data_IF_180229267839
#
_entry.id   IF_180229267839
#
_cell.length_a   1.000
_cell.length_b   1.000
_cell.length_c   1.000
_cell.angle_alpha   90.00
_cell.angle_beta   90.00
_cell.angle_gamma   90.00
#
_symmetry.space_group_name_H-M   'P 1'
#
loop_
_entity.id
_entity.type
_entity.pdbx_description
1 polymer ?
#
# COMPACT_ATOMS: atom_id res chain seq x y z
N UNK A 1 22.28 -3.85 6.15
CA UNK A 1 20.99 -3.37 6.30
C UNK A 1 20.45 -3.72 7.74
N UNK A 2 20.28 -2.04 8.24
CA UNK A 2 19.54 -2.20 10.11
C UNK A 2 18.64 -3.20 9.84
N UNK A 3 18.11 -3.60 10.46
CA UNK A 3 16.87 -4.49 10.62
C UNK A 3 16.01 -3.33 11.05
N UNK A 4 15.32 -3.23 10.25
CA UNK A 4 13.98 -2.54 10.53
C UNK A 4 12.76 -3.60 10.81
N UNK A 5 12.11 -2.48 12.11
CA UNK A 5 11.03 -3.56 12.66
C UNK A 5 10.03 -3.53 11.77
N UNK A 6 9.13 -4.05 11.57
CA UNK A 6 7.99 -4.24 10.77
C UNK A 6 6.74 -4.95 11.96
N UNK A 7 7.04 -5.76 12.20
CA UNK A 7 6.23 -6.29 13.44
C UNK A 7 4.62 -5.27 14.30
N UNK A 8 4.69 -3.57 13.63
CA UNK A 8 3.85 -3.15 14.19
C UNK A 8 2.95 -2.77 13.21
N UNK A 9 3.14 -3.40 11.61
CA UNK A 9 2.37 -3.06 10.46
C UNK A 9 1.43 -3.88 10.31
N UNK A 10 0.09 -3.87 10.25
CA UNK A 10 -1.15 -4.79 10.23
C UNK A 10 -1.09 -5.39 9.03
N UNK A 11 -0.97 -6.66 8.93
CA UNK A 11 -1.43 -7.05 7.26
C UNK A 11 -2.33 -8.21 7.28
N UNK A 12 -3.17 -8.37 6.90
CA UNK A 12 -4.58 -9.32 6.98
C UNK A 12 -4.18 -9.96 5.64
N UNK A 13 -4.17 -11.32 6.14
CA UNK A 13 -3.65 -12.23 5.12
C UNK A 13 -4.82 -12.84 3.89
N UNK A 14 -6.23 -12.05 4.76
CA UNK A 14 -7.31 -12.68 4.27
C UNK A 14 -8.35 -11.20 4.13
N UNK A 15 -8.40 -10.66 3.50
CA UNK A 15 -8.81 -9.36 3.25
C UNK A 15 -10.58 -9.48 3.10
N UNK A 16 -11.19 -10.78 2.03
CA UNK A 16 -12.73 -10.54 1.97
C UNK A 16 -12.50 -12.50 2.43
N UNK A 17 -12.82 -13.14 3.50
CA UNK A 17 -12.79 -14.20 3.48
C UNK A 17 -13.95 -14.83 2.50
N UNK A 18 -13.50 -16.08 1.87
CA UNK A 18 -14.60 -16.69 1.25
C UNK A 18 -15.08 -15.75 -0.03
N UNK A 19 -14.48 -15.32 -0.59
CA UNK A 19 -14.90 -14.37 -2.02
C UNK A 19 -13.72 -14.08 -2.72
N UNK A 20 -12.26 -13.75 -1.88
CA UNK A 20 -10.91 -13.77 -2.34
C UNK A 20 -10.38 -14.28 -1.68
N UNK A 21 -9.26 -15.66 -2.68
CA UNK A 21 -8.64 -16.36 -1.71
C UNK A 21 -7.16 -15.45 -1.10
N UNK A 22 -6.94 -16.70 0.03
CA UNK A 22 -5.81 -15.81 0.89
C UNK A 22 -4.91 -15.41 0.38
N UNK A 23 -4.17 -14.27 0.46
CA UNK A 23 -2.42 -13.82 0.20
C UNK A 23 -2.16 -15.29 1.31
N UNK A 24 -0.55 -15.15 0.07
CA UNK A 24 0.30 -16.70 0.71
C UNK A 24 0.79 -16.09 1.75
N UNK A 25 1.24 -16.40 3.30
CA UNK A 25 1.63 -15.83 4.28
C UNK A 25 3.03 -15.71 3.94
N UNK A 26 4.17 -16.30 2.96
CA UNK A 26 5.14 -16.16 2.41
C UNK A 26 5.20 -14.58 2.20
N UNK A 27 4.37 -13.75 1.85
CA UNK A 27 4.19 -12.07 1.10
C UNK A 27 3.96 -11.75 1.96
N UNK A 28 3.65 -11.75 3.64
CA UNK A 28 3.01 -10.86 4.62
C UNK A 28 4.12 -9.78 4.58
N UNK A 29 5.61 -10.59 4.97
CA UNK A 29 7.03 -10.11 5.38
C UNK A 29 7.10 -8.73 4.31
N UNK A 30 6.81 -9.41 2.89
CA UNK A 30 6.72 -7.81 1.87
C UNK A 30 5.68 -6.61 1.92
N UNK A 31 4.46 -6.94 1.79
CA UNK A 31 3.45 -6.40 2.86
C UNK A 31 3.79 -5.49 3.91
N UNK A 32 3.85 -5.88 4.61
CA UNK A 32 4.26 -5.04 6.32
C UNK A 32 6.12 -4.35 6.14
N UNK A 33 6.31 -4.82 4.98
CA UNK A 33 7.79 -3.77 4.56
C UNK A 33 7.47 -2.76 3.68
N UNK A 34 6.21 -2.82 2.61
CA UNK A 34 6.01 -1.84 1.98
C UNK A 34 5.12 -0.90 3.20
N UNK A 35 4.23 -1.36 3.89
CA UNK A 35 3.78 -0.45 4.83
C UNK A 35 4.90 0.54 5.63
N UNK A 36 6.09 -0.45 6.21
CA UNK A 36 7.14 0.29 7.15
C UNK A 36 7.31 1.54 5.99
N UNK A 37 7.21 1.32 4.44
CA UNK A 37 8.78 2.28 4.24
C UNK A 37 7.18 3.24 4.06
N UNK A 38 6.04 3.16 3.53
CA UNK A 38 5.01 4.54 3.45
C UNK A 38 5.25 5.19 4.81
N UNK A 39 5.13 4.92 5.80
CA UNK A 39 5.76 5.40 6.89
C UNK A 39 6.72 6.30 6.67
N UNK A 40 7.73 6.10 6.18
CA UNK A 40 9.18 7.46 5.81
C UNK A 40 9.13 7.70 3.97
N UNK A 41 8.39 7.08 3.82
CA UNK A 41 8.12 7.62 2.13
C UNK A 41 7.24 8.12 1.42
N UNK A 42 6.59 9.57 1.37
CA UNK A 42 5.66 9.97 0.74
C UNK A 42 5.02 9.11 -0.25
N UNK A 43 5.86 8.72 -1.30
CA UNK A 43 5.43 8.14 -2.69
C UNK A 43 4.93 6.90 -2.39
N UNK A 44 5.41 6.06 -1.09
CA UNK A 44 5.18 4.71 -1.03
C UNK A 44 3.50 4.42 -0.39
N UNK A 45 3.35 5.75 0.83
CA UNK A 45 1.95 5.84 1.18
C UNK A 45 1.40 6.24 0.55
N UNK A 46 1.38 7.34 -0.91
CA UNK A 46 0.49 7.78 -1.99
C UNK A 46 0.06 6.29 -2.42
N UNK A 47 1.07 5.64 -2.96
CA UNK A 47 0.43 4.21 -3.28
C UNK A 47 -0.76 3.51 -2.91
N UNK A 48 -0.21 3.37 -0.99
CA UNK A 48 -1.06 2.37 -0.46
C UNK A 48 -2.96 3.52 -0.24
N UNK A 49 -2.54 4.74 -0.17
CA UNK A 49 -3.92 5.80 -0.26
C UNK A 49 -4.69 5.93 -1.30
N UNK A 50 -3.80 6.20 -2.27
CA UNK A 50 -4.69 5.68 -3.67
C UNK A 50 -5.13 4.84 -3.44
N UNK A 51 -5.17 3.79 -3.02
CA UNK A 51 -5.55 2.36 -3.45
C UNK A 51 -6.55 1.66 -2.45
N UNK A 52 -6.97 2.41 -1.61
CA UNK A 52 -7.98 3.03 -0.52
C UNK A 52 -9.13 2.70 -0.76
N UNK A 53 -9.87 3.56 -1.87
CA UNK A 53 -10.85 3.84 -2.40
C UNK A 53 -11.10 3.78 -4.05
N UNK A 54 -12.40 3.08 -4.03
CA UNK A 54 -12.85 2.67 -5.71
C UNK A 54 -13.19 4.19 -6.20
N UNK A 55 -13.82 5.52 -5.39
CA UNK A 55 -13.74 6.76 -6.39
C UNK A 55 -12.80 7.24 -6.31
N UNK A 56 -11.38 6.99 -6.19
CA UNK A 56 -10.21 7.87 -5.78
C UNK A 56 -9.55 7.38 -7.34
N UNK A 57 -9.87 8.22 -8.90
CA UNK A 57 -10.38 8.01 -10.08
C UNK A 57 -8.56 7.53 -10.16
N UNK A 58 -7.93 6.90 -11.09
CA UNK A 58 -7.00 7.42 -11.76
C UNK A 58 -5.46 5.81 -11.03
N UNK A 59 -5.57 4.89 -10.21
CA UNK A 59 -4.45 4.09 -10.28
C UNK A 59 -4.44 3.23 -11.30
N UNK A 60 -4.02 4.04 -12.36
CA UNK A 60 -3.51 3.88 -13.77
C UNK A 60 -2.20 2.89 -13.44
N UNK A 61 -2.80 1.27 -13.41
CA UNK A 61 -1.51 -0.06 -13.46
C UNK A 61 -0.03 0.77 -14.28
N UNK A 62 -0.51 1.43 -15.14
CA UNK A 62 0.69 2.07 -15.93
C UNK A 62 1.65 2.81 -15.63
N UNK A 63 0.94 3.79 -14.52
CA UNK A 63 1.74 4.67 -13.38
C UNK A 63 2.33 3.78 -12.46
N UNK A 64 1.65 3.04 -12.24
CA UNK A 64 2.13 2.47 -10.60
C UNK A 64 3.00 1.42 -10.83
N UNK A 65 3.71 0.65 -12.14
CA UNK A 65 4.94 0.01 -12.35
C UNK A 65 6.21 0.70 -11.99
N UNK A 66 5.77 2.08 -12.38
CA UNK A 66 6.91 3.11 -11.67
C UNK A 66 7.72 3.12 -10.81
N UNK A 67 6.43 2.59 -9.53
CA UNK A 67 7.35 2.16 -8.01
C UNK A 67 8.06 1.19 -7.99
N UNK A 68 8.26 0.54 -8.76
CA UNK A 68 8.75 -1.35 -9.03
C UNK A 68 10.32 -0.79 -9.60
N UNK A 69 10.70 0.23 -10.69
CA UNK A 69 11.33 0.80 -11.56
C UNK A 69 12.75 1.17 -11.45
N UNK A 70 13.48 -0.16 -11.55
CA UNK A 70 15.07 0.02 -11.35
C UNK A 70 15.39 0.30 -9.37
N UNK A 71 14.26 -0.58 -8.78
CA UNK A 71 14.20 -0.63 -7.45
C UNK A 71 15.12 -2.64 -7.47
N UNK A 72 16.44 -2.15 -6.28
CA UNK A 72 17.15 -3.52 -6.53
C UNK A 72 16.81 -4.17 -5.15
N UNK A 73 16.01 -3.71 -3.95
CA UNK A 73 15.53 -4.35 -3.16
C UNK A 73 14.01 -5.80 -3.52
N UNK A 74 14.47 -6.69 -3.55
CA UNK A 74 13.67 -7.44 -4.10
C UNK A 74 12.53 -7.87 -3.09
N UNK A 75 12.38 -7.80 -1.72
CA UNK A 75 11.67 -7.37 -0.88
C UNK A 75 10.90 -6.19 -1.12
N UNK A 76 11.16 -5.04 -1.37
CA UNK A 76 10.23 -3.93 -1.78
C UNK A 76 9.29 -4.45 -2.86
N UNK A 77 9.76 -4.65 -4.02
CA UNK A 77 9.67 -4.68 -5.69
C UNK A 77 8.29 -5.65 -4.95
N UNK A 78 9.08 -6.95 -4.56
CA UNK A 78 8.21 -8.44 -4.60
C UNK A 78 6.71 -7.90 -3.66
N UNK A 79 6.60 -6.57 -2.35
CA UNK A 79 5.46 -6.31 -2.21
C UNK A 79 4.67 -5.58 -2.59
N UNK A 80 5.33 -4.54 -3.51
CA UNK A 80 4.76 -3.50 -4.43
C UNK A 80 3.77 -4.08 -5.42
N UNK A 81 4.49 -5.35 -5.99
CA UNK A 81 3.97 -6.03 -6.84
C UNK A 81 2.67 -6.55 -6.32
N UNK A 82 2.74 -7.42 -5.78
CA UNK A 82 1.61 -8.04 -4.35
C UNK A 82 0.51 -6.95 -3.76
N UNK A 83 0.76 -6.33 -3.76
CA UNK A 83 0.16 -4.85 -3.50
C UNK A 83 -1.31 -4.43 -4.44
N UNK A 84 -0.57 -4.50 -5.63
CA UNK A 84 -0.71 -3.99 -6.91
C UNK A 84 -1.74 -5.32 -7.67
N UNK A 85 -1.43 -6.17 -7.43
CA UNK A 85 -2.10 -7.23 -8.12
C UNK A 85 -3.43 -7.73 -6.95
N UNK A 86 -3.06 -7.10 -5.60
CA UNK A 86 -4.45 -7.64 -5.03
C UNK A 86 -5.54 -6.18 -5.01
N UNK A 87 -5.34 -5.50 -5.47
CA UNK A 87 -5.79 -4.28 -5.72
C UNK A 87 -6.64 -4.76 -6.83
N UNK A 88 -7.19 -5.13 -7.95
CA UNK A 88 -8.08 -5.23 -8.38
C UNK A 88 -9.31 -6.00 -7.74
N UNK A 89 -9.33 -6.56 -6.42
CA UNK A 89 -10.12 -7.34 -6.01
C UNK A 89 -10.13 -6.69 -4.34
N UNK A 90 -9.43 -6.13 -3.74
CA UNK A 90 -9.57 -5.79 -2.44
C UNK A 90 -8.76 -4.14 -2.25
N UNK A 91 -9.28 -3.72 -1.57
CA UNK A 91 -9.19 -2.13 -1.22
C UNK A 91 -7.81 -2.36 0.00
N UNK A 92 -6.81 -1.24 -0.13
CA UNK A 92 -5.77 -1.28 0.88
C UNK A 92 -6.34 -1.26 2.07
N UNK A 93 -7.04 -0.33 2.74
CA UNK A 93 -7.53 -0.95 3.62
C UNK A 93 -7.93 -2.08 4.44
N UNK A 94 -8.52 -2.92 3.85
CA UNK A 94 -8.60 -4.68 3.85
C UNK A 94 -7.67 -5.06 4.19
N UNK A 95 -6.32 -4.69 3.39
CA UNK A 95 -4.93 -5.17 3.86
C UNK A 95 -4.74 -4.60 5.44
N UNK A 96 -4.00 -3.45 5.17
CA UNK A 96 -3.78 -2.63 6.11
C UNK A 96 -4.63 -2.29 7.36
N UNK A 97 -5.98 -1.83 7.69
CA UNK A 97 -6.54 -1.61 8.15
C UNK A 97 -6.71 -0.44 8.32
N UNK A 98 -7.96 -0.14 8.49
CA UNK A 98 -8.63 1.48 7.92
C UNK A 98 -7.80 2.70 8.57
N UNK A 99 -7.30 2.02 10.26
CA UNK A 99 -6.58 3.32 11.06
C UNK A 99 -5.58 3.13 10.41
N UNK A 100 -4.13 2.41 9.94
CA UNK A 100 -3.15 2.73 9.50
C UNK A 100 -3.19 3.74 8.11
N UNK A 101 -4.06 2.81 7.56
CA UNK A 101 -4.23 4.04 6.24
C UNK A 101 -4.62 5.49 6.05
N UNK A 102 -5.64 5.82 7.39
CA UNK A 102 -5.72 6.99 7.68
C UNK A 102 -4.88 7.82 8.39
N UNK A 103 -3.83 7.15 9.49
CA UNK A 103 -2.79 7.75 9.66
C UNK A 103 -1.63 8.24 8.69
N UNK A 104 -1.39 7.27 7.61
CA UNK A 104 -0.40 7.74 6.37
C UNK A 104 -1.67 8.82 5.81
N UNK A 105 -2.58 9.15 5.43
CA UNK A 105 -3.17 10.26 5.03
C UNK A 105 -3.49 11.47 5.82
N UNK A 106 -2.69 11.14 7.36
CA UNK A 106 -2.85 12.38 7.53
C UNK A 106 -1.16 12.90 7.79
N UNK A 107 -0.46 11.89 8.11
CA UNK A 107 1.01 11.73 8.66
C UNK A 107 1.69 12.87 6.64
N UNK A 108 0.92 12.59 5.84
CA UNK A 108 0.98 13.06 4.07
C UNK A 108 0.37 14.16 3.81
N UNK A 109 -0.52 14.85 5.00
CA UNK A 109 -1.69 15.71 4.17
C UNK A 109 -1.98 15.52 3.32
N UNK A 110 -2.05 14.17 2.44
CA UNK A 110 -3.27 13.96 1.38
C UNK A 110 -4.55 14.45 1.21
N UNK A 111 -5.02 14.72 2.61
CA UNK A 111 -6.24 15.77 2.43
C UNK A 111 -6.58 16.98 2.21
N UNK A 112 -4.87 17.92 2.46
CA UNK A 112 -4.74 18.82 1.96
C UNK A 112 -4.04 19.23 0.23
N UNK A 113 -5.24 19.33 -0.55
CA UNK A 113 -5.45 20.36 -1.57
C UNK A 113 -6.86 20.24 -2.27
N UNK A 114 -7.85 20.65 -2.06
CA UNK A 114 -8.65 21.63 -2.30
C UNK A 114 -9.21 23.11 -2.45
N UNK A 115 -7.61 23.59 -2.17
CA UNK A 115 -7.53 24.80 -2.31
C UNK A 115 -7.73 25.67 -3.62
N UNK A 116 -8.27 26.25 -4.51
CA UNK A 116 -7.88 27.14 -5.45
C UNK A 116 -6.79 27.29 -6.64
N UNK A 117 -7.05 26.61 -7.48
CA UNK A 117 -6.44 27.49 -9.13
C UNK A 117 -7.64 27.71 -10.04
N UNK A 118 -8.02 28.57 -10.14
CA UNK A 118 -9.37 29.13 -11.05
C UNK A 118 -9.21 28.63 -12.44
#
# INVERSE_FOLDING_TARGET
MQFVSIEHIPVNLNPRPGEYKPIPGEREKELAYVGRLAQEKRHIASLIVNLYNSNICGADMYNLMSYTRGESCNLLRDGVLTLIQCCGAVESHEIYGSDFVESLIEQWDFRGKRTNED
#
